data_IF_060628245195
#
_entry.id   IF_060628245195
#
_cell.length_a   1.000
_cell.length_b   1.000
_cell.length_c   1.000
_cell.angle_alpha   90.00
_cell.angle_beta   90.00
_cell.angle_gamma   90.00
#
_symmetry.space_group_name_H-M   'P 1'
#
loop_
_entity.id
_entity.type
_entity.pdbx_description
1 polymer ?
#
# COMPACT_ATOMS: atom_id res chain seq x y z
N UNK A 1 -18.41 30.65 -10.51
CA UNK A 1 -18.53 29.37 -9.50
C UNK A 1 -18.68 27.72 -9.92
N UNK A 2 -18.12 26.81 -9.49
CA UNK A 2 -17.52 25.81 -9.58
C UNK A 2 -18.65 24.83 -8.94
N UNK A 3 -19.24 23.53 -9.18
CA UNK A 3 -19.56 22.55 -7.87
C UNK A 3 -18.43 21.75 -6.99
N UNK A 4 -18.68 22.13 -5.99
CA UNK A 4 -17.87 21.13 -5.12
C UNK A 4 -16.93 19.93 -5.19
N UNK A 5 -17.83 19.03 -5.85
CA UNK A 5 -17.16 18.14 -6.55
C UNK A 5 -15.64 18.41 -8.12
N UNK A 6 -15.96 19.40 -8.60
CA UNK A 6 -15.06 20.02 -9.97
C UNK A 6 -14.16 20.99 -8.79
N UNK A 7 -14.27 21.65 -7.55
CA UNK A 7 -13.29 22.45 -7.02
C UNK A 7 -12.54 21.16 -5.78
N UNK A 8 -13.06 19.90 -5.04
CA UNK A 8 -12.21 18.99 -4.88
C UNK A 8 -11.51 18.40 -6.05
N UNK A 9 -11.73 18.10 -7.12
CA UNK A 9 -11.08 17.44 -8.54
C UNK A 9 -9.43 18.67 -8.54
N UNK A 10 -9.85 19.86 -9.10
CA UNK A 10 -9.22 20.73 -9.38
C UNK A 10 -7.86 20.90 -7.95
N UNK A 11 -8.18 20.62 -6.66
CA UNK A 11 -7.27 20.97 -5.41
C UNK A 11 -6.49 19.50 -5.42
N UNK A 12 -7.27 18.57 -5.59
CA UNK A 12 -6.67 17.33 -6.08
C UNK A 12 -5.23 17.68 -7.16
N UNK A 13 -5.45 18.37 -8.21
CA UNK A 13 -5.11 17.81 -9.52
C UNK A 13 -3.27 18.97 -9.21
N UNK A 14 -4.31 20.49 -9.06
CA UNK A 14 -3.52 21.45 -8.31
C UNK A 14 -2.14 20.81 -7.43
N UNK A 15 -2.66 20.19 -6.05
CA UNK A 15 -1.76 19.57 -5.28
C UNK A 15 -0.79 19.05 -5.66
N UNK A 16 -0.59 18.37 -7.07
CA UNK A 16 0.55 17.38 -8.05
C UNK A 16 0.15 15.97 -7.00
N UNK A 17 -0.97 15.83 -6.48
CA UNK A 17 -1.60 14.24 -6.66
C UNK A 17 -1.14 13.45 -7.90
N UNK A 18 -0.07 12.41 -8.23
CA UNK A 18 0.14 12.00 -8.96
C UNK A 18 -0.75 10.22 -9.11
N UNK A 19 -1.42 9.52 -8.08
CA UNK A 19 -1.89 9.10 -7.89
C UNK A 19 -2.87 8.94 -7.00
N UNK A 20 -4.06 8.49 -7.86
CA UNK A 20 -5.77 9.08 -7.17
C UNK A 20 -5.91 7.43 -7.92
N UNK A 21 -6.65 7.19 -6.56
CA UNK A 21 -7.38 5.59 -6.99
C UNK A 21 -9.07 5.97 -6.52
N UNK A 22 -10.05 5.15 -6.99
CA UNK A 22 -11.21 5.19 -6.43
C UNK A 22 -11.77 3.72 -6.71
N UNK A 23 -12.98 3.06 -5.45
CA UNK A 23 -13.77 2.67 -5.83
C UNK A 23 -15.03 3.08 -5.78
N UNK A 24 -15.67 2.52 -6.97
CA UNK A 24 -16.95 2.73 -7.26
C UNK A 24 -17.90 3.13 -5.87
N UNK A 25 -18.56 4.82 -5.99
CA UNK A 25 -19.43 5.06 -4.71
C UNK A 25 -19.95 6.74 -4.43
N UNK A 26 -20.89 6.76 -4.00
CA UNK A 26 -21.21 8.27 -4.11
C UNK A 26 -20.08 9.10 -3.57
N UNK A 27 -20.16 10.09 -4.67
CA UNK A 27 -19.33 10.93 -4.24
C UNK A 27 -17.75 10.64 -4.80
N UNK A 28 -17.01 9.61 -4.28
CA UNK A 28 -16.35 9.62 -4.72
C UNK A 28 -16.12 9.30 -6.15
N UNK A 29 -17.03 8.38 -6.84
CA UNK A 29 -17.05 8.28 -8.55
C UNK A 29 -17.27 9.58 -8.87
N UNK A 30 -17.97 10.21 -8.26
CA UNK A 30 -18.31 11.63 -9.53
C UNK A 30 -16.98 12.73 -9.23
N UNK A 31 -16.49 13.13 -7.80
CA UNK A 31 -15.04 13.26 -8.12
C UNK A 31 -14.26 12.95 -8.97
N UNK A 32 -13.42 11.57 -8.40
CA UNK A 32 -12.97 11.19 -9.82
C UNK A 32 -12.62 10.69 -11.00
N UNK A 33 -14.07 10.90 -11.14
CA UNK A 33 -14.57 11.12 -12.93
C UNK A 33 -13.94 12.86 -13.47
N UNK A 34 -14.41 13.35 -12.21
CA UNK A 34 -13.94 15.33 -13.01
C UNK A 34 -12.24 15.14 -12.30
N UNK A 35 -12.26 14.73 -12.02
CA UNK A 35 -10.38 14.26 -11.92
C UNK A 35 -9.65 13.87 -13.10
N UNK A 36 -10.45 12.73 -13.80
CA UNK A 36 -9.56 12.52 -15.25
C UNK A 36 -9.86 13.16 -16.31
N UNK A 37 -11.06 14.15 -16.37
CA UNK A 37 -10.94 14.90 -17.05
C UNK A 37 -9.95 15.88 -17.22
N UNK A 38 -9.72 17.00 -16.14
CA UNK A 38 -8.93 17.57 -15.24
C UNK A 38 -6.83 17.33 -16.14
N UNK A 39 -7.04 16.04 -15.41
CA UNK A 39 -5.80 15.36 -15.51
C UNK A 39 -5.80 14.72 -17.28
N UNK A 40 -6.34 15.07 -18.03
CA UNK A 40 -6.70 14.31 -19.31
C UNK A 40 -5.98 12.93 -19.84
N UNK A 41 -6.13 12.46 -18.66
CA UNK A 41 -5.77 10.58 -17.96
C UNK A 41 -7.55 9.79 -17.71
N UNK A 42 -7.23 8.73 -18.47
CA UNK A 42 -7.95 7.43 -17.90
C UNK A 42 -7.68 6.99 -16.90
N UNK A 43 -7.87 7.12 -15.74
CA UNK A 43 -7.29 6.08 -14.40
C UNK A 43 -8.27 5.10 -14.19
N UNK A 44 -8.02 3.61 -14.22
CA UNK A 44 -8.62 3.01 -14.24
C UNK A 44 -9.04 3.26 -12.48
N UNK A 45 -10.69 2.50 -12.42
CA UNK A 45 -11.37 2.23 -11.25
C UNK A 45 -10.36 0.96 -10.07
N UNK A 46 -10.44 0.89 -9.06
CA UNK A 46 -9.73 0.05 -8.37
C UNK A 46 -11.40 -0.89 -7.99
N UNK A 47 -11.74 -2.27 -7.83
CA UNK A 47 -12.26 -3.35 -7.57
C UNK A 47 -12.48 -3.29 -5.95
N UNK A 48 -11.94 -2.78 -4.82
CA UNK A 48 -11.52 -3.36 -3.70
C UNK A 48 -11.27 -2.24 -2.87
N UNK A 49 -11.20 -1.64 -1.67
CA UNK A 49 -11.25 -0.27 -0.98
C UNK A 49 -9.56 -0.95 -0.49
N UNK A 50 -9.40 -2.03 0.30
CA UNK A 50 -8.21 -2.08 0.91
C UNK A 50 -6.98 -2.42 -0.29
N UNK A 51 -7.37 -2.26 -1.28
CA UNK A 51 -6.11 -2.51 -2.29
C UNK A 51 -6.30 -1.14 -3.09
N UNK A 52 -7.22 -0.37 -3.12
CA UNK A 52 -6.90 1.09 -3.67
C UNK A 52 -6.57 1.76 -2.46
N UNK A 53 -6.37 1.85 -1.47
CA UNK A 53 -6.10 2.80 -0.53
C UNK A 53 -4.74 2.18 -0.20
N UNK A 54 -4.22 0.84 -0.11
CA UNK A 54 -2.90 0.71 -0.58
C UNK A 54 -1.98 0.74 -1.42
N UNK A 55 -2.59 0.99 -2.91
CA UNK A 55 -2.12 1.45 -3.96
C UNK A 55 -1.15 2.65 -3.82
N UNK A 56 -2.46 3.96 -3.43
CA UNK A 56 -2.39 5.30 -3.05
C UNK A 56 -0.65 5.36 -1.89
N UNK A 57 -1.36 4.43 -0.61
CA UNK A 57 -0.12 4.34 0.49
C UNK A 57 1.08 4.09 -0.57
N UNK A 58 0.96 3.01 -1.31
CA UNK A 58 2.56 2.53 -1.77
C UNK A 58 3.64 3.81 -2.52
N UNK A 59 2.26 4.11 -3.32
CA UNK A 59 2.87 5.59 -3.90
C UNK A 59 3.17 6.99 -3.17
N UNK A 60 2.53 7.25 -2.39
CA UNK A 60 3.41 8.19 -1.09
C UNK A 60 4.63 7.56 -0.50
N UNK A 61 4.71 6.36 -0.33
CA UNK A 61 5.61 5.83 0.77
C UNK A 61 7.11 6.39 -0.58
N UNK A 62 6.82 5.83 -1.84
CA UNK A 62 7.46 5.84 -2.97
C UNK A 62 8.01 7.53 -3.36
N UNK A 63 7.08 8.02 -2.56
CA UNK A 63 7.96 9.49 -2.81
C UNK A 63 6.90 10.45 -3.46
N UNK A 64 5.91 10.12 -4.21
CA UNK A 64 4.48 10.82 -4.87
C UNK A 64 3.25 11.21 -3.77
N UNK A 65 2.53 12.37 -4.03
CA UNK A 65 1.54 12.69 -3.73
C UNK A 65 0.38 12.19 -4.23
N UNK A 66 -0.06 11.59 -3.46
CA UNK A 66 -1.71 10.18 -3.42
C UNK A 66 -3.01 10.47 -2.76
N UNK A 67 -3.83 10.45 -3.46
CA UNK A 67 -5.40 10.49 -2.77
C UNK A 67 -5.90 9.01 -3.00
N UNK A 68 -6.67 8.67 -2.29
CA UNK A 68 -7.75 7.72 -2.24
C UNK A 68 -9.45 7.98 -1.94
N UNK A 69 -10.10 7.65 -2.66
CA UNK A 69 -11.06 8.31 -2.80
C UNK A 69 -12.41 7.08 -2.56
N UNK A 70 -13.07 7.02 -1.78
CA UNK A 70 -13.87 6.31 -1.01
C UNK A 70 -14.98 6.77 -0.58
N UNK A 71 -16.42 5.79 -0.71
CA UNK A 71 -17.33 6.09 0.22
C UNK A 71 -17.46 5.78 2.08
N UNK A 72 -17.72 6.17 2.81
CA UNK A 72 -17.63 5.83 3.96
C UNK A 72 -17.63 4.08 4.34
N UNK A 73 -18.28 3.97 3.67
CA UNK A 73 -18.39 1.87 4.11
C UNK A 73 -17.25 0.90 3.73
N UNK A 74 -16.62 2.30 2.31
CA UNK A 74 -15.24 1.73 1.94
C UNK A 74 -14.11 1.99 2.39
N UNK A 75 -14.09 2.94 3.34
CA UNK A 75 -13.08 3.10 4.94
C UNK A 75 -13.07 2.14 5.86
N UNK A 76 -14.68 1.48 6.40
CA UNK A 76 -14.65 0.42 7.03
C UNK A 76 -14.45 -0.68 6.51
N UNK A 77 -14.04 -1.27 5.08
CA UNK A 77 -13.70 -2.44 4.87
C UNK A 77 -11.92 -2.31 4.45
N UNK A 78 -11.53 -0.79 4.45
CA UNK A 78 -9.96 -0.69 4.53
C UNK A 78 -9.49 -0.39 5.39
N UNK A 79 -10.15 -0.64 6.87
CA UNK A 79 -9.63 -0.26 7.92
C UNK A 79 -8.22 -0.45 8.42
N UNK A 80 -8.30 -2.26 7.66
CA UNK A 80 -6.91 -2.70 8.41
C UNK A 80 -5.96 -2.40 7.55
N UNK A 81 -6.05 -1.90 6.07
CA UNK A 81 -4.83 -0.99 5.43
C UNK A 81 -4.39 0.73 6.49
N UNK A 82 -5.24 1.46 6.62
CA UNK A 82 -5.48 2.50 7.88
C UNK A 82 -4.73 2.05 8.89
N UNK A 83 -5.21 0.94 9.38
CA UNK A 83 -4.02 1.06 10.84
C UNK A 83 -2.12 0.42 10.65
N UNK A 84 -2.37 -0.09 9.41
CA UNK A 84 -1.05 -0.62 8.97
C UNK A 84 0.07 0.99 8.41
N UNK A 85 -0.64 1.59 7.76
CA UNK A 85 -0.16 2.74 6.92
C UNK A 85 0.15 3.98 8.08
N UNK A 86 -0.72 4.06 9.25
CA UNK A 86 -0.35 4.84 10.22
C UNK A 86 1.28 4.53 11.35
N UNK A 87 1.41 3.20 11.47
CA UNK A 87 3.09 2.56 11.93
C UNK A 87 3.89 2.57 10.79
N UNK A 88 3.76 2.79 9.50
CA UNK A 88 4.47 2.88 8.40
C UNK A 88 4.53 4.29 7.90
N UNK A 89 3.77 5.74 8.47
CA UNK A 89 3.78 6.20 7.94
C UNK A 89 3.45 6.54 6.00
N UNK A 90 3.79 7.75 6.20
CA UNK A 90 4.13 8.46 4.96
C UNK A 90 5.85 9.05 4.44
N UNK A 91 6.26 9.33 3.14
CA UNK A 91 6.89 9.99 2.86
C UNK A 91 6.77 11.31 2.07
N UNK A 92 5.72 11.59 1.01
CA UNK A 92 4.97 12.15 0.35
C UNK A 92 3.32 12.27 1.11
N UNK A 93 2.70 13.45 0.74
CA UNK A 93 1.43 13.83 1.62
C UNK A 93 0.33 12.34 0.73
N UNK A 94 -0.64 11.64 1.90
CA UNK A 94 -1.29 10.80 1.42
C UNK A 94 -2.61 11.24 1.95
N UNK A 95 -3.69 11.66 1.24
CA UNK A 95 -5.03 12.26 1.99
C UNK A 95 -5.84 11.54 1.17
N UNK A 96 -7.09 10.99 2.25
CA UNK A 96 -8.15 9.83 2.22
C UNK A 96 -9.23 10.55 2.10
N UNK A 97 -10.26 10.76 1.16
CA UNK A 97 -11.02 11.57 0.84
C UNK A 97 -12.45 10.53 1.21
N UNK A 98 -13.52 10.43 2.35
CA UNK A 98 -14.27 9.80 2.71
C UNK A 98 -15.45 10.58 2.66
N UNK A 99 -16.47 9.70 1.64
CA UNK A 99 -17.59 10.29 1.12
C UNK A 99 -18.94 9.75 2.01
N UNK A 100 -19.52 10.80 2.99
CA UNK A 100 -20.63 10.41 3.82
C UNK A 100 -21.58 10.31 3.49
N UNK A 101 -22.22 9.44 3.42
CA UNK A 101 -23.93 9.54 3.19
C UNK A 101 -24.75 9.59 4.24
N UNK A 102 -24.69 10.45 4.89
CA UNK A 102 -25.70 10.76 6.34
C UNK A 102 -26.73 10.84 6.00
N UNK A 103 -27.48 10.68 4.86
CA UNK A 103 -28.89 11.19 4.65
C UNK A 103 -29.38 9.63 3.97
N UNK A 104 -28.56 8.36 3.78
CA UNK A 104 -28.72 7.39 3.05
C UNK A 104 -29.65 7.50 2.04
N UNK A 105 -29.31 8.27 1.26
CA UNK A 105 -29.59 8.94 -0.50
C UNK A 105 -29.30 7.26 -1.17
N UNK A 106 -27.67 6.64 -1.57
CA UNK A 106 -27.10 6.03 -1.60
C UNK A 106 -26.86 4.88 -1.16
N UNK A 107 -26.92 4.68 0.01
CA UNK A 107 -26.56 3.78 1.18
C UNK A 107 -27.51 2.79 1.51
N UNK A 108 -27.08 1.66 1.84
CA UNK A 108 -28.20 0.57 2.53
C UNK A 108 -27.85 0.63 4.20
N UNK A 109 -27.28 0.91 4.82
CA UNK A 109 -27.34 1.61 6.34
C UNK A 109 -26.36 2.85 6.30
N UNK A 110 -26.51 3.26 7.70
CA UNK A 110 -26.32 4.94 8.14
C UNK A 110 -25.31 4.47 9.40
N UNK A 111 -24.18 4.58 9.91
CA UNK A 111 -22.97 4.67 10.51
C UNK A 111 -22.34 6.04 11.08
N UNK A 112 -22.40 5.79 12.29
CA UNK A 112 -20.88 6.96 12.65
C UNK A 112 -19.47 6.92 12.13
N UNK A 113 -19.56 8.20 10.91
CA UNK A 113 -18.16 7.78 10.23
C UNK A 113 -16.91 8.40 11.01
N UNK A 114 -17.32 9.86 11.62
CA UNK A 114 -16.79 10.31 13.24
C UNK A 114 -15.90 9.26 13.99
N UNK A 115 -16.74 8.59 14.13
CA UNK A 115 -16.71 7.17 15.69
C UNK A 115 -15.68 6.47 15.16
N UNK A 116 -15.69 6.08 13.81
CA UNK A 116 -15.10 5.00 13.03
C UNK A 116 -13.27 5.43 12.43
N UNK A 117 -13.50 7.39 12.24
CA UNK A 117 -11.97 7.75 12.18
C UNK A 117 -11.38 7.79 13.46
N UNK A 118 -11.84 8.23 14.30
CA UNK A 118 -11.64 8.27 16.06
C UNK A 118 -10.93 6.65 16.28
N UNK A 119 -11.69 5.84 15.91
CA UNK A 119 -11.34 4.50 16.80
C UNK A 119 -9.69 3.93 15.72
N UNK A 120 -10.18 4.18 14.01
CA UNK A 120 -8.81 4.14 13.35
C UNK A 120 -7.30 5.22 13.73
N UNK A 121 -7.80 6.05 14.56
CA UNK A 121 -6.84 6.74 14.91
C UNK A 121 -6.04 7.68 13.94
N UNK A 122 -6.78 7.62 12.49
CA UNK A 122 -6.31 8.42 11.72
C UNK A 122 -6.98 10.10 11.31
N UNK A 123 -5.70 11.04 11.62
CA UNK A 123 -5.92 12.55 11.37
C UNK A 123 -6.66 12.83 10.57
N UNK A 124 -7.99 13.73 11.29
CA UNK A 124 -9.18 13.68 9.93
C UNK A 124 -9.59 14.92 10.73
N UNK A 125 -10.35 16.24 9.43
CA UNK A 125 -10.89 17.27 9.39
C UNK A 125 -12.15 16.85 8.78
N UNK A 126 -13.24 17.57 9.00
CA UNK A 126 -14.47 17.44 7.76
C UNK A 126 -14.35 18.89 7.30
N UNK A 127 -14.77 18.05 6.04
CA UNK A 127 -14.64 19.64 5.23
C UNK A 127 -15.83 21.00 5.33
N UNK A 128 -15.49 21.61 5.25
CA UNK A 128 -15.98 23.25 5.78
C UNK A 128 -16.18 23.73 4.40
N UNK A 129 -17.26 24.01 4.36
CA UNK A 129 -17.68 25.05 2.64
C UNK A 129 -17.29 26.24 3.28
N UNK A 130 -17.13 26.95 1.63
CA UNK A 130 -16.65 28.52 1.52
C UNK A 130 -15.08 28.65 1.67
N UNK A 131 -13.97 27.24 1.69
CA UNK A 131 -12.82 27.23 1.49
C UNK A 131 -12.54 25.96 1.42
N UNK A 132 -12.96 25.62 0.55
CA UNK A 132 -13.31 23.76 0.05
C UNK A 132 -11.86 23.42 -0.74
N UNK A 133 -11.67 24.55 -1.80
CA UNK A 133 -10.07 24.42 -2.92
C UNK A 133 -8.87 24.11 -1.71
N UNK A 134 -8.72 25.32 -0.67
CA UNK A 134 -7.43 25.29 -0.16
C UNK A 134 -7.43 24.29 1.07
N UNK A 135 -8.51 23.82 1.67
CA UNK A 135 -8.64 22.94 2.38
C UNK A 135 -7.74 21.29 2.05
N UNK A 136 -8.37 20.73 0.77
CA UNK A 136 -8.15 19.84 0.43
C UNK A 136 -6.29 20.08 0.29
N UNK A 137 -5.80 21.28 -0.46
CA UNK A 137 -4.84 21.80 -0.91
C UNK A 137 -4.06 21.42 0.36
N UNK A 138 -4.53 22.23 1.59
CA UNK A 138 -3.67 22.15 3.57
C UNK A 138 -3.68 20.74 3.83
N UNK A 139 -4.92 19.72 3.31
CA UNK A 139 -4.18 18.22 3.80
C UNK A 139 -3.26 17.64 3.62
N UNK A 140 -2.75 17.85 1.83
CA UNK A 140 -1.55 17.44 1.30
C UNK A 140 -0.04 17.69 2.02
N UNK A 141 -0.06 19.26 2.55
CA UNK A 141 0.79 19.67 3.28
C UNK A 141 0.82 18.82 4.78
N UNK A 142 -0.76 19.06 5.33
CA UNK A 142 -0.74 18.36 6.73
C UNK A 142 -0.32 16.74 6.65
N UNK A 143 -0.38 16.03 5.73
CA UNK A 143 -0.01 14.81 6.00
C UNK A 143 1.74 14.53 5.85
N UNK A 144 2.17 15.30 5.01
CA UNK A 144 3.53 15.89 5.08
C UNK A 144 4.33 15.93 6.28
N UNK A 145 3.68 17.24 6.88
CA UNK A 145 3.92 17.28 8.47
C UNK A 145 4.07 16.43 9.20
N UNK A 146 3.15 15.77 9.11
CA UNK A 146 2.94 14.65 10.44
C UNK A 146 3.39 13.43 10.03
N UNK A 147 3.85 13.25 8.31
CA UNK A 147 4.38 12.20 7.59
C UNK A 147 3.00 10.68 8.16
N UNK A 148 2.08 10.96 7.97
CA UNK A 148 0.97 9.82 8.46
C UNK A 148 0.02 10.56 7.14
N UNK A 149 -0.68 9.24 6.82
CA UNK A 149 -1.87 9.23 5.96
C UNK A 149 -3.06 10.42 6.76
N UNK A 150 -3.91 11.16 6.38
CA UNK A 150 -4.94 12.06 6.93
C UNK A 150 -6.11 12.30 6.21
N UNK A 151 -7.18 12.28 6.64
CA UNK A 151 -8.26 11.82 6.17
C UNK A 151 -9.52 13.39 6.08
N UNK A 152 -10.06 13.68 5.01
CA UNK A 152 -11.11 14.65 5.04
C UNK A 152 -12.05 14.13 4.60
N UNK A 153 -13.22 14.41 5.73
CA UNK A 153 -15.06 13.66 5.87
C UNK A 153 -15.41 14.78 5.14
N UNK A 154 -16.29 14.13 4.08
CA UNK A 154 -17.13 14.95 2.78
C UNK A 154 -18.76 14.71 3.11
N UNK A 155 -19.37 15.44 3.31
CA UNK A 155 -20.89 15.52 3.56
C UNK A 155 -21.01 15.04 1.53
N UNK A 156 -21.49 13.92 1.56
CA UNK A 156 -22.08 14.23 0.10
C UNK A 156 -22.97 15.16 -0.78
N UNK A 157 -24.16 15.16 0.39
CA UNK A 157 -25.28 16.32 0.33
C UNK A 157 -24.28 17.86 -0.41
N UNK A 158 -23.06 17.99 0.16
CA UNK A 158 -22.89 19.40 -0.37
C UNK A 158 -21.83 19.61 -1.70
N UNK A 159 -22.10 18.21 -2.45
CA UNK A 159 -20.98 17.96 -3.32
C UNK A 159 -21.47 18.55 -4.99
N UNK A 160 -22.85 18.95 -4.94
CA UNK A 160 -23.76 19.71 -5.77
C UNK A 160 -23.85 21.51 -5.65
N UNK A 161 -23.02 21.66 -4.19
CA UNK A 161 -23.38 23.02 -3.88
C UNK A 161 -21.97 23.98 -5.10
N UNK A 162 -22.41 25.22 -4.98
CA UNK A 162 -21.63 26.04 -6.05
C UNK A 162 -20.50 26.91 -4.77
N UNK A 163 -19.22 27.46 -5.37
CA UNK A 163 -18.52 27.93 -4.33
C UNK A 163 -17.30 28.69 -5.50
N UNK A 164 -16.88 29.97 -5.37
CA UNK A 164 -15.94 30.14 -6.04
C UNK A 164 -14.35 29.90 -5.33
N UNK A 165 -13.70 30.05 -6.24
CA UNK A 165 -11.99 29.71 -5.97
C UNK A 165 -11.41 29.85 -6.28
N UNK A 166 -10.17 30.32 -6.20
CA UNK A 166 -8.81 30.74 -6.86
C UNK A 166 -7.88 29.79 -7.30
N UNK A 167 -7.90 29.13 -8.48
CA UNK A 167 -6.34 27.89 -8.64
C UNK A 167 -5.01 27.95 -8.32
N UNK A 168 -4.68 27.60 -7.67
CA UNK A 168 -2.83 27.71 -7.47
C UNK A 168 -2.46 27.29 -8.52
N UNK A 169 -1.13 27.65 -9.02
CA UNK A 169 -0.33 26.86 -10.07
C UNK A 169 -0.29 25.32 -9.59
N UNK A 170 0.08 24.16 -10.29
CA UNK A 170 -0.10 22.81 -10.00
C UNK A 170 1.20 22.41 -9.42
N UNK A 171 1.14 22.13 -8.55
CA UNK A 171 2.31 21.41 -7.28
C UNK A 171 3.11 21.06 -7.99
N UNK A 172 4.83 20.65 -8.45
CA UNK A 172 5.45 19.60 -8.58
C UNK A 172 5.95 18.92 -7.58
N UNK A 173 5.39 18.03 -7.01
CA UNK A 173 5.90 17.48 -5.08
C UNK A 173 6.58 16.39 -5.41
N UNK A 174 7.73 15.95 -5.30
CA UNK A 174 8.42 14.91 -5.65
C UNK A 174 9.06 14.51 -4.51
N UNK A 175 9.82 13.17 -2.99
CA UNK A 175 10.22 13.43 -2.82
C UNK A 175 11.21 12.17 -2.53
N UNK A 176 12.25 11.78 -2.87
CA UNK A 176 12.68 10.99 -2.81
C UNK A 176 12.35 9.69 -1.98
N UNK A 177 12.76 8.25 -2.54
CA UNK A 177 12.33 7.84 -1.62
C UNK A 177 13.53 7.40 -0.55
N UNK A 178 13.76 7.06 0.73
CA UNK A 178 14.91 6.49 1.23
C UNK A 178 14.41 5.29 1.89
N UNK A 179 15.12 4.43 1.36
CA UNK A 179 14.65 3.11 2.53
C UNK A 179 14.73 3.00 4.24
N UNK A 180 14.05 3.09 5.05
CA UNK A 180 13.89 3.38 6.53
C UNK A 180 13.17 2.27 6.68
N UNK A 181 13.68 0.91 7.50
CA UNK A 181 12.89 -0.35 7.41
C UNK A 181 12.24 -0.39 8.88
N UNK A 182 13.04 0.41 9.42
CA UNK A 182 12.28 0.85 11.12
C UNK A 182 11.11 1.74 11.02
N UNK A 183 10.83 2.53 9.98
CA UNK A 183 9.74 3.16 9.71
C UNK A 183 8.23 2.59 9.18
N UNK A 184 9.18 1.97 7.91
CA UNK A 184 8.43 1.30 6.66
C UNK A 184 8.12 -0.10 6.96
N UNK A 185 8.75 -0.53 7.55
CA UNK A 185 8.63 -2.53 7.54
C UNK A 185 7.34 -2.27 9.03
N UNK A 186 6.29 -3.03 8.64
CA UNK A 186 5.25 -3.57 9.41
C UNK A 186 5.46 -4.76 9.79
N UNK A 187 5.78 -5.14 11.03
CA UNK A 187 6.50 -6.45 11.51
C UNK A 187 7.02 -6.65 12.51
N UNK A 188 7.21 -7.91 12.97
CA UNK A 188 7.19 -8.21 14.61
C UNK A 188 8.73 -7.84 15.19
N UNK A 189 9.03 -6.71 14.61
CA UNK A 189 10.69 -6.00 15.17
C UNK A 189 10.68 -4.62 15.79
N UNK A 190 9.62 -3.94 15.29
CA UNK A 190 9.39 -2.51 15.57
C UNK A 190 7.87 -2.09 16.03
N UNK A 191 6.81 -2.67 16.22
CA UNK A 191 5.68 -1.93 16.70
C UNK A 191 5.58 -1.23 17.38
N UNK A 192 6.38 -1.58 18.77
CA UNK A 192 7.11 -0.80 19.96
C UNK A 192 7.23 0.57 19.67
N UNK A 193 8.55 0.61 19.01
CA UNK A 193 9.13 2.11 18.18
C UNK A 193 7.95 3.05 17.31
N UNK A 194 7.54 2.13 16.53
CA UNK A 194 6.25 2.88 15.55
C UNK A 194 5.46 3.29 16.75
N UNK A 195 4.74 2.65 17.10
CA UNK A 195 3.61 2.96 18.33
C UNK A 195 3.84 4.26 18.58
N UNK A 196 4.84 4.40 19.41
CA UNK A 196 5.34 5.25 19.72
C UNK A 196 5.77 6.78 18.82
N UNK A 197 6.45 6.84 17.84
CA UNK A 197 6.42 7.20 16.95
C UNK A 197 4.97 8.06 16.83
N UNK A 198 3.95 7.31 16.45
CA UNK A 198 2.58 7.47 16.41
C UNK A 198 2.27 8.37 17.38
N UNK A 199 2.49 7.89 18.16
CA UNK A 199 1.63 8.59 19.53
C UNK A 199 2.14 9.82 19.67
N UNK A 200 3.67 10.01 19.60
CA UNK A 200 4.28 11.55 19.58
C UNK A 200 3.90 12.54 18.19
N UNK A 201 3.44 11.85 17.21
CA UNK A 201 3.01 12.64 15.91
C UNK A 201 1.43 13.23 16.10
N UNK A 202 0.62 12.09 16.57
CA UNK A 202 -0.67 12.76 16.93
C UNK A 202 -1.18 13.60 17.92
N UNK A 203 0.09 13.68 19.04
CA UNK A 203 -0.06 14.40 20.44
C UNK A 203 0.83 15.56 19.84
N UNK A 204 1.25 15.91 18.89
CA UNK A 204 2.25 16.99 18.57
C UNK A 204 3.51 16.80 19.22
N UNK A 205 4.14 16.10 19.58
CA UNK A 205 5.36 16.31 20.34
C UNK A 205 6.56 15.79 19.64
N UNK A 206 7.72 16.12 19.54
CA UNK A 206 8.91 16.04 19.22
C UNK A 206 9.33 14.50 18.84
N UNK A 207 8.62 13.25 17.68
CA UNK A 207 9.02 12.21 17.72
C UNK A 207 10.38 11.74 17.47
N UNK A 208 11.21 12.70 16.74
CA UNK A 208 12.62 12.75 16.35
C UNK A 208 13.40 12.56 17.22
N UNK A 209 12.85 12.77 18.76
CA UNK A 209 13.72 12.18 19.73
C UNK A 209 13.59 11.20 20.79
N UNK A 210 12.98 10.19 19.78
CA UNK A 210 12.38 8.83 20.27
C UNK A 210 13.45 7.81 19.70
N UNK A 211 14.02 6.75 20.46
CA UNK A 211 15.37 6.30 20.67
C UNK A 211 15.21 5.45 19.50
N UNK A 212 15.72 5.72 18.52
CA UNK A 212 15.65 4.50 17.03
C UNK A 212 16.09 3.23 17.83
N UNK A 213 15.73 2.46 17.57
CA UNK A 213 16.23 0.98 17.46
C UNK A 213 17.30 0.77 16.17
N UNK A 214 17.77 -0.55 16.70
CA UNK A 214 18.80 -0.94 15.72
C UNK A 214 17.92 -2.65 15.40
N UNK A 215 18.04 -2.65 13.89
CA UNK A 215 17.77 -4.11 13.58
C UNK A 215 18.51 -5.13 13.28
N UNK A 216 17.08 -6.31 13.69
CA UNK A 216 18.48 -7.37 14.23
C UNK A 216 19.42 -8.03 13.10
N UNK A 217 20.40 -8.68 13.19
CA UNK A 217 21.08 -9.23 12.11
C UNK A 217 20.94 -10.87 12.38
N UNK A 218 20.80 -11.25 10.98
CA UNK A 218 19.59 -12.28 11.19
C UNK A 218 20.82 -13.18 10.57
N UNK A 219 20.75 -14.49 10.70
CA UNK A 219 19.47 -15.22 11.82
C UNK A 219 20.37 -14.81 13.15
N UNK A 220 20.85 -14.47 13.57
CA UNK A 220 21.89 -14.76 14.88
C UNK A 220 21.21 -14.17 15.88
N UNK A 221 20.24 -13.23 15.68
CA UNK A 221 19.66 -12.23 16.62
C UNK A 221 18.05 -12.41 16.97
N UNK A 222 17.92 -13.62 16.73
CA UNK A 222 16.18 -14.53 16.43
C UNK A 222 16.55 -15.59 17.33
N UNK A 223 14.98 -15.57 17.76
CA UNK A 223 14.52 -16.87 18.53
C UNK A 223 14.95 -18.61 17.53
N UNK A 224 15.39 -19.61 18.39
CA UNK A 224 15.29 -20.44 17.57
C UNK A 224 14.71 -21.15 16.24
N UNK A 225 13.74 -20.90 16.53
CA UNK A 225 12.06 -21.45 15.64
C UNK A 225 12.43 -20.12 14.55
N UNK A 226 13.08 -19.00 14.82
CA UNK A 226 12.76 -18.24 13.33
C UNK A 226 14.30 -18.10 12.43
N UNK A 227 14.82 -18.69 13.13
CA UNK A 227 16.25 -19.19 12.45
C UNK A 227 16.38 -20.22 11.80
N UNK A 228 15.54 -20.98 12.25
CA UNK A 228 15.43 -22.24 11.15
C UNK A 228 14.43 -22.15 9.66
N UNK A 229 13.60 -21.00 10.19
CA UNK A 229 12.94 -20.11 8.92
C UNK A 229 13.63 -19.30 7.82
N UNK A 230 14.76 -18.87 8.70
CA UNK A 230 15.57 -18.02 7.70
C UNK A 230 16.49 -18.90 6.87
N UNK A 231 17.57 -20.13 7.65
CA UNK A 231 18.11 -21.09 7.32
C UNK A 231 17.54 -21.56 5.53
N UNK A 232 15.85 -22.03 6.41
CA UNK A 232 15.17 -22.26 4.64
C UNK A 232 15.15 -21.38 3.69
N UNK A 233 14.84 -20.13 4.33
CA UNK A 233 15.04 -19.34 3.34
C UNK A 233 16.02 -18.33 2.52
N UNK A 234 17.04 -18.71 3.11
CA UNK A 234 18.75 -17.93 3.01
C UNK A 234 18.81 -17.96 1.76
N UNK A 235 18.66 -19.43 0.67
CA UNK A 235 19.57 -19.24 -0.07
C UNK A 235 18.59 -18.76 -1.72
N UNK A 236 17.56 -18.86 -1.24
CA UNK A 236 16.70 -17.75 -2.32
C UNK A 236 16.96 -16.39 -2.23
N UNK A 237 17.02 -15.63 -0.84
CA UNK A 237 17.32 -14.40 -0.28
C UNK A 237 18.51 -14.21 -0.30
N UNK A 238 19.81 -14.65 -0.57
CA UNK A 238 20.97 -14.10 -1.05
C UNK A 238 21.41 -14.39 -2.69
N UNK A 239 20.44 -15.20 -3.53
CA UNK A 239 20.37 -14.72 -5.01
C UNK A 239 19.49 -13.75 -5.02
N UNK A 240 18.34 -13.37 -4.45
CA UNK A 240 17.63 -12.28 -4.81
C UNK A 240 17.95 -11.07 -4.52
N UNK A 241 18.96 -11.02 -3.38
CA UNK A 241 19.42 -9.76 -3.16
C UNK A 241 20.53 -9.36 -3.53
N UNK A 242 21.40 -10.13 -5.00
CA UNK A 242 21.87 -9.48 -5.84
C UNK A 242 21.06 -8.80 -7.19
N UNK A 243 19.36 -9.50 -7.30
CA UNK A 243 18.49 -8.82 -8.32
C UNK A 243 17.57 -7.93 -7.98
N UNK A 244 17.21 -8.04 -7.08
CA UNK A 244 15.96 -7.48 -6.01
C UNK A 244 16.36 -5.72 -7.04
N UNK A 245 15.33 -5.38 -7.16
CA UNK A 245 14.66 -4.17 -8.08
C UNK A 245 14.53 -2.73 -6.97
N UNK A 246 14.33 -1.91 -7.47
CA UNK A 246 14.43 -0.31 -6.76
C UNK A 246 14.03 -0.61 -5.83
N UNK A 247 12.52 -0.83 -5.81
CA UNK A 247 11.64 -1.05 -4.29
C UNK A 247 11.44 -2.43 -4.23
N UNK A 248 10.96 -3.06 -2.79
CA UNK A 248 10.88 -4.66 -3.00
C UNK A 248 9.64 -4.65 -1.28
N UNK A 249 8.45 -5.06 -1.75
CA UNK A 249 7.40 -4.77 -0.89
C UNK A 249 7.34 -6.04 -0.07
N UNK A 250 6.97 -6.20 0.92
CA UNK A 250 6.18 -7.45 1.80
C UNK A 250 5.14 -7.44 2.25
N UNK A 251 4.45 -8.49 2.64
CA UNK A 251 3.43 -8.22 3.27
C UNK A 251 3.99 -9.19 4.86
N UNK A 252 2.84 -8.98 5.68
CA UNK A 252 3.12 -9.30 7.44
C UNK A 252 3.52 -11.04 7.22
N UNK A 253 4.21 -11.58 6.57
CA UNK A 253 5.08 -13.21 6.68
C UNK A 253 6.71 -13.38 6.77
N UNK A 254 7.05 -14.06 6.03
CA UNK A 254 8.42 -14.67 6.11
C UNK A 254 9.07 -13.52 5.66
N UNK A 255 9.01 -13.09 4.49
CA UNK A 255 9.31 -12.19 3.90
C UNK A 255 10.30 -10.86 4.53
N UNK A 256 9.22 -10.35 5.79
CA UNK A 256 9.36 -9.02 6.75
C UNK A 256 11.01 -9.50 7.60
N UNK A 257 10.99 -10.58 7.88
CA UNK A 257 12.13 -10.82 8.36
C UNK A 257 13.50 -10.61 7.91
N UNK A 258 13.35 -10.58 6.15
CA UNK A 258 14.56 -10.79 5.36
C UNK A 258 14.79 -8.91 4.60
N UNK A 259 14.31 -7.99 5.46
CA UNK A 259 14.51 -6.57 5.52
C UNK A 259 15.25 -6.38 6.32
N UNK A 260 15.70 -6.83 7.38
CA UNK A 260 16.79 -7.04 7.84
C UNK A 260 18.74 -7.63 7.37
N UNK A 261 19.62 -6.99 8.28
CA UNK A 261 21.21 -7.17 8.02
C UNK A 261 21.07 -8.58 7.53
N UNK A 262 22.02 -9.79 7.27
CA UNK A 262 22.52 -9.02 5.74
C UNK A 262 21.77 -8.84 4.86
N UNK A 263 20.50 -9.40 4.37
CA UNK A 263 19.61 -9.52 2.89
C UNK A 263 19.39 -7.79 3.02
N UNK A 264 18.80 -7.65 3.49
CA UNK A 264 18.33 -5.92 3.01
C UNK A 264 17.44 -6.26 1.67
N UNK A 265 16.42 -7.00 1.88
CA UNK A 265 15.86 -7.71 0.62
C UNK A 265 14.47 -6.76 1.04
N UNK A 266 14.00 -6.53 1.20
CA UNK A 266 12.48 -5.50 1.58
C UNK A 266 12.87 -4.18 2.16
N UNK A 267 11.82 -3.50 1.47
CA UNK A 267 12.23 -2.04 1.79
C UNK A 267 10.72 -1.66 2.36
N UNK A 268 9.45 -1.93 1.99
CA UNK A 268 8.15 -1.78 2.73
C UNK A 268 7.69 -3.05 2.85
N UNK A 269 6.83 -3.25 4.09
CA UNK A 269 5.85 -4.23 4.34
C UNK A 269 4.27 -3.94 5.42
N UNK A 270 3.48 -3.83 4.88
CA UNK A 270 1.86 -4.06 5.28
C UNK A 270 1.60 -5.13 5.30
N UNK A 271 0.39 -5.32 6.01
CA UNK A 271 -0.78 -6.27 6.23
C UNK A 271 -0.76 -7.61 5.20
N UNK A 272 -1.15 -8.52 5.36
CA UNK A 272 -1.40 -10.12 4.89
C UNK A 272 -1.94 -9.83 3.59
N UNK A 273 -1.28 -9.95 2.50
CA UNK A 273 -1.44 -9.65 1.17
C UNK A 273 -1.20 -8.56 0.53
N UNK A 274 -0.79 -7.30 1.62
CA UNK A 274 -0.61 -5.79 0.71
C UNK A 274 0.43 -5.69 -0.04
N UNK A 275 1.15 -6.51 -0.47
CA UNK A 275 2.59 -6.54 -0.85
C UNK A 275 2.32 -5.87 -2.34
N UNK A 276 1.63 -6.31 -3.28
CA UNK A 276 1.38 -6.32 -4.09
C UNK A 276 0.66 -4.95 -4.77
N UNK A 277 -0.38 -4.87 -3.98
CA UNK A 277 -0.91 -3.15 -4.19
C UNK A 277 0.04 -1.80 -3.85
N UNK A 278 0.97 -2.44 -2.30
CA UNK A 278 1.99 -1.47 -2.20
C UNK A 278 3.18 -1.36 -3.60
N UNK A 279 3.50 -2.89 -4.35
CA UNK A 279 4.29 -2.56 -5.60
C UNK A 279 3.31 -1.59 -6.53
N UNK A 280 2.57 -1.81 -7.18
CA UNK A 280 1.77 -1.29 -7.91
C UNK A 280 1.95 0.05 -7.65
N UNK A 281 1.85 0.48 -6.28
CA UNK A 281 1.72 2.36 -6.33
C UNK A 281 2.91 2.66 -6.41
N UNK A 282 3.88 1.46 -5.94
CA UNK A 282 5.60 2.29 -6.26
C UNK A 282 5.75 2.43 -7.79
N UNK A 283 5.18 1.59 -8.81
CA UNK A 283 5.37 1.35 -9.95
C UNK A 283 4.53 2.51 -10.76
N UNK A 284 3.62 3.03 -10.32
CA UNK A 284 2.52 4.23 -10.92
C UNK A 284 3.61 5.54 -9.83
N UNK A 285 4.09 5.53 -8.70
CA UNK A 285 5.19 6.96 -8.48
C UNK A 285 6.24 6.86 -9.60
N UNK A 286 6.79 5.61 -10.32
CA UNK A 286 7.76 5.81 -11.30
C UNK A 286 8.61 4.80 -11.22
N UNK A 287 8.95 4.11 -10.58
CA UNK A 287 9.89 3.17 -10.12
C UNK A 287 9.94 1.84 -11.37
N UNK A 288 10.34 1.54 -11.96
CA UNK A 288 10.12 0.29 -12.80
C UNK A 288 10.29 -0.89 -12.76
N UNK A 289 11.54 -1.15 -11.53
CA UNK A 289 11.69 -2.75 -11.04
C UNK A 289 11.32 -3.03 -9.85
N UNK A 290 10.13 -3.36 -9.67
CA UNK A 290 9.56 -3.71 -8.39
C UNK A 290 9.44 -4.66 -8.28
N UNK A 291 9.32 -5.39 -7.11
CA UNK A 291 9.16 -6.83 -6.64
C UNK A 291 8.04 -6.70 -5.72
N UNK A 292 6.86 -7.59 -5.71
CA UNK A 292 5.95 -7.72 -4.23
C UNK A 292 6.15 -9.28 -3.78
N UNK A 293 6.53 -9.37 -2.43
CA UNK A 293 6.95 -10.63 -2.15
C UNK A 293 5.97 -11.12 -0.98
N UNK A 294 5.34 -12.07 -1.22
CA UNK A 294 4.29 -12.69 -0.13
C UNK A 294 4.07 -14.55 -0.33
N UNK A 295 3.83 -14.69 0.47
CA UNK A 295 2.94 -16.47 1.19
C UNK A 295 2.00 -16.72 0.34
N UNK A 296 2.43 -17.83 -0.04
CA UNK A 296 0.88 -18.62 -1.01
C UNK A 296 -0.03 -18.68 0.33
N UNK A 297 -0.10 -18.23 1.54
CA UNK A 297 -1.47 -18.08 2.49
C UNK A 297 -1.73 -16.53 2.15
N UNK A 298 -0.93 -15.58 2.34
CA UNK A 298 -1.28 -14.29 2.24
C UNK A 298 -1.64 -14.14 0.77
N UNK A 299 -1.10 -14.70 0.12
CA UNK A 299 -1.78 -14.53 -1.64
C UNK A 299 -2.91 -14.38 -2.03
N UNK A 300 -3.76 -15.74 -1.20
CA UNK A 300 -4.55 -16.35 -1.40
C UNK A 300 -5.76 -15.65 -0.38
N UNK A 301 -5.17 -15.01 0.85
CA UNK A 301 -6.14 -14.12 2.02
C UNK A 301 -6.78 -13.04 1.41
N UNK A 302 -5.37 -12.17 0.28
CA UNK A 302 -5.89 -11.00 0.00
C UNK A 302 -4.76 -10.78 -1.49
N UNK A 303 -3.84 -11.16 -1.41
CA UNK A 303 -2.76 -10.60 -2.57
C UNK A 303 -3.19 -10.55 -3.97
N UNK A 304 -4.19 -11.96 -4.08
CA UNK A 304 -4.32 -12.02 -5.30
C UNK A 304 -5.52 -10.93 -5.72
N UNK A 305 -6.09 -10.28 -5.20
CA UNK A 305 -6.84 -9.30 -5.23
C UNK A 305 -5.99 -8.07 -5.93
N UNK A 306 -4.75 -8.11 -5.93
CA UNK A 306 -3.64 -7.01 -6.42
C UNK A 306 -3.46 -7.55 -7.72
N UNK A 307 -3.57 -8.50 -8.43
CA UNK A 307 -3.51 -9.42 -9.49
C UNK A 307 -4.27 -8.44 -10.44
N UNK A 308 -5.93 -8.07 -10.39
CA UNK A 308 -6.44 -8.09 -10.94
C UNK A 308 -6.23 -6.51 -11.37
N UNK A 309 -5.60 -5.77 -10.57
CA UNK A 309 -5.33 -3.93 -10.63
C UNK A 309 -4.09 -3.96 -11.17
N UNK A 310 -3.26 -5.48 -11.17
CA UNK A 310 -1.90 -4.81 -11.88
C UNK A 310 -1.89 -5.34 -13.40
N UNK A 311 -3.01 -5.98 -13.73
CA UNK A 311 -3.55 -6.21 -14.93
C UNK A 311 -3.99 -5.32 -15.39
N UNK A 312 -5.08 -4.60 -15.01
CA UNK A 312 -6.21 -3.33 -15.89
C UNK A 312 -5.01 -2.22 -15.60
N UNK A 313 -3.97 -2.11 -15.21
CA UNK A 313 -3.48 -0.93 -15.08
C UNK A 313 -1.58 -1.35 -15.98
N UNK A 314 -1.96 -2.30 -16.43
CA UNK A 314 -0.59 -3.07 -16.96
C UNK A 314 0.97 -2.88 -16.51
N UNK A 315 0.95 -3.41 -15.35
CA UNK A 315 2.01 -2.90 -14.53
C UNK A 315 2.89 -3.78 -14.67
N UNK A 316 4.28 -3.62 -15.10
CA UNK A 316 5.08 -4.60 -15.51
C UNK A 316 5.47 -5.42 -13.48
N UNK A 317 5.05 -5.76 -12.75
CA UNK A 317 5.09 -6.24 -11.71
C UNK A 317 5.63 -7.56 -11.49
N UNK A 318 6.62 -7.49 -10.43
CA UNK A 318 7.13 -8.98 -10.22
C UNK A 318 6.85 -9.30 -9.06
N UNK A 319 6.41 -10.31 -8.94
CA UNK A 319 5.67 -11.04 -7.37
C UNK A 319 6.38 -12.35 -7.86
N UNK A 320 6.87 -12.61 -6.15
CA UNK A 320 7.40 -13.75 -5.62
C UNK A 320 6.69 -14.51 -4.37
N UNK A 321 6.03 -15.36 -4.74
CA UNK A 321 5.20 -15.97 -3.84
C UNK A 321 6.31 -17.40 -3.35
N UNK A 322 6.25 -17.24 -1.80
CA UNK A 322 6.32 -18.89 -1.03
C UNK A 322 5.57 -19.59 -1.19
N UNK A 323 5.63 -20.41 -2.08
CA UNK A 323 4.17 -22.00 -1.84
C UNK A 323 4.95 -22.95 -0.51
N UNK A 324 4.48 -22.75 0.70
CA UNK A 324 4.67 -23.67 1.76
C UNK A 324 3.70 -24.37 2.31
N UNK A 325 2.45 -24.51 1.41
CA UNK A 325 0.88 -24.78 2.03
C UNK A 325 0.88 -24.67 3.52
N UNK A 326 1.62 -23.77 4.15
CA UNK A 326 1.48 -23.49 5.31
C UNK A 326 1.23 -21.51 5.72
N UNK A 327 0.25 -21.30 6.75
CA UNK A 327 0.23 -20.55 7.19
C UNK A 327 1.86 -19.78 8.26
N UNK A 328 2.43 -19.83 7.63
CA UNK A 328 3.68 -19.37 8.17
C UNK A 328 3.90 -18.88 9.61
N UNK A 329 3.66 -17.55 9.22
CA UNK A 329 3.79 -16.40 10.29
C UNK A 329 2.61 -16.88 11.50
N UNK A 330 2.01 -17.35 11.69
CA UNK A 330 0.74 -17.31 12.64
C UNK A 330 0.53 -18.97 13.30
N UNK A 331 1.78 -19.58 12.97
CA UNK A 331 1.86 -20.85 13.73
C UNK A 331 2.41 -22.25 12.98
N UNK A 332 2.11 -21.97 11.26
CA UNK A 332 2.19 -23.03 10.56
C UNK A 332 1.14 -24.06 10.28
N UNK A 333 0.17 -23.20 10.31
CA UNK A 333 -1.37 -23.71 10.06
C UNK A 333 -1.58 -24.26 8.75
N UNK A 334 -2.10 -25.96 8.41
CA UNK A 334 -1.75 -25.87 6.79
C UNK A 334 -2.76 -25.52 5.73
N UNK A 335 -2.38 -24.79 4.61
CA UNK A 335 -3.02 -24.55 3.90
C UNK A 335 -3.51 -25.82 3.01
N UNK A 336 -4.89 -25.57 2.29
CA UNK A 336 -5.57 -27.05 1.46
C UNK A 336 -4.57 -26.90 0.24
N UNK A 337 -3.48 -27.54 -0.29
CA UNK A 337 -3.13 -28.49 -1.95
C UNK A 337 -3.77 -27.96 -2.57
N UNK A 338 -3.22 -27.22 -3.64
CA UNK A 338 -3.85 -26.90 -4.49
C UNK A 338 -4.67 -25.84 -5.13
N UNK A 339 -4.58 -24.90 -3.91
CA UNK A 339 -5.52 -23.98 -3.89
C UNK A 339 -5.12 -22.48 -4.77
N UNK A 340 -3.47 -22.50 -4.87
CA UNK A 340 -2.54 -21.83 -5.45
C UNK A 340 -3.49 -21.74 -7.00
N UNK A 341 -2.51 -23.15 -7.00
CA UNK A 341 -2.51 -23.16 -8.22
C UNK A 341 -4.33 -23.19 -9.59
N UNK A 342 -5.35 -23.24 -8.87
CA UNK A 342 -6.39 -23.23 -9.09
C UNK A 342 -6.36 -20.98 -9.22
N UNK A 343 -5.76 -20.40 -8.43
CA UNK A 343 -5.83 -19.23 -8.03
C UNK A 343 -5.34 -18.52 -9.79
N UNK A 344 -4.50 -19.11 -9.46
CA UNK A 344 -3.10 -19.23 -11.10
C UNK A 344 -3.98 -19.31 -12.20
N UNK A 345 -4.91 -20.10 -12.44
CA UNK A 345 -5.42 -20.48 -13.58
C UNK A 345 -5.36 -18.85 -14.34
N UNK A 346 -5.40 -19.24 -15.91
CA UNK A 346 -5.85 -18.52 -16.35
C UNK A 346 -4.45 -17.19 -16.35
N UNK A 347 -3.28 -17.37 -15.25
CA UNK A 347 -2.20 -16.42 -15.45
C UNK A 347 -0.93 -16.83 -15.40
N UNK A 348 -0.81 -18.22 -16.55
CA UNK A 348 -0.23 -19.77 -16.65
C UNK A 348 1.18 -18.73 -17.53
N UNK A 349 0.82 -17.67 -18.18
CA UNK A 349 1.98 -17.06 -19.22
C UNK A 349 3.16 -16.38 -18.91
N UNK A 350 2.36 -15.47 -16.89
CA UNK A 350 3.01 -14.76 -16.60
C UNK A 350 3.84 -15.85 -15.14
N UNK A 351 3.34 -16.83 -15.22
CA UNK A 351 3.84 -17.92 -14.00
C UNK A 351 5.69 -18.46 -14.57
N UNK A 352 6.31 -18.56 -13.57
CA UNK A 352 7.77 -19.07 -13.54
C UNK A 352 7.99 -20.33 -11.96
N UNK A 353 8.20 -21.43 -12.12
CA UNK A 353 8.41 -22.45 -11.05
C UNK A 353 9.93 -22.23 -11.00
N UNK A 354 10.24 -22.09 -9.45
CA UNK A 354 11.65 -22.46 -8.81
C UNK A 354 11.47 -23.82 -8.19
N UNK A 355 11.33 -24.68 -8.55
CA UNK A 355 11.38 -26.22 -8.10
C UNK A 355 12.02 -26.65 -6.86
N UNK A 356 13.45 -26.10 -6.95
CA UNK A 356 14.46 -26.02 -5.80
C UNK A 356 14.97 -25.07 -5.45
N UNK A 357 14.43 -24.50 -4.34
CA UNK A 357 14.44 -23.37 -3.75
C UNK A 357 15.64 -23.07 -2.66
N UNK A 358 16.52 -24.16 -2.79
CA UNK A 358 17.84 -24.76 -1.98
C UNK A 358 19.21 -24.65 -3.36
N UNK A 359 18.15 -24.77 -4.68
CA UNK A 359 19.20 -24.74 -5.94
C UNK A 359 19.48 -23.03 -6.17
N UNK A 360 20.85 -22.77 -5.72
CA UNK A 360 20.94 -21.10 -6.06
C UNK A 360 21.15 -20.88 -7.99
N UNK A 361 21.32 -21.82 -8.79
CA UNK A 361 21.77 -21.52 -10.02
C UNK A 361 20.47 -21.48 -10.55
N UNK A 362 19.26 -22.37 -10.29
CA UNK A 362 17.87 -22.23 -10.60
C UNK A 362 16.96 -21.42 -10.30
N UNK A 363 17.40 -20.81 -8.99
CA UNK A 363 16.93 -19.39 -8.30
C UNK A 363 17.45 -18.09 -9.00
N UNK A 364 18.32 -18.19 -9.11
CA UNK A 364 20.04 -17.65 -10.36
C UNK A 364 18.80 -17.08 -11.68
N UNK A 365 18.70 -18.32 -12.27
CA UNK A 365 18.27 -18.58 -13.29
C UNK A 365 16.85 -18.13 -14.06
N UNK A 366 15.84 -18.04 -13.06
CA UNK A 366 13.95 -17.83 -12.95
C UNK A 366 14.52 -16.61 -12.28
N UNK A 367 15.08 -15.88 -11.47
CA UNK A 367 14.64 -14.67 -11.34
C UNK A 367 15.34 -13.67 -12.36
N UNK A 368 16.45 -13.93 -12.96
CA UNK A 368 17.13 -13.45 -13.97
C UNK A 368 16.06 -12.97 -15.05
N UNK A 369 15.70 -14.09 -15.48
CA UNK A 369 14.19 -14.04 -16.71
C UNK A 369 13.16 -12.92 -15.97
N UNK A 370 12.99 -13.01 -14.89
CA UNK A 370 12.01 -12.59 -14.44
C UNK A 370 12.28 -11.38 -14.40
N UNK A 371 13.84 -10.55 -13.79
CA UNK A 371 13.75 -8.98 -13.65
C UNK A 371 14.04 -8.43 -15.30
N UNK A 372 14.21 -9.43 -16.17
CA UNK A 372 14.68 -8.75 -17.99
C UNK A 372 13.62 -8.23 -18.52
N UNK A 373 12.24 -9.08 -18.21
CA UNK A 373 11.03 -8.91 -18.86
C UNK A 373 10.41 -7.70 -18.40
N UNK A 374 9.94 -7.01 -19.40
CA UNK A 374 9.04 -5.32 -19.18
C UNK A 374 7.44 -6.09 -19.45
N UNK A 375 7.45 -6.63 -18.12
CA UNK A 375 5.94 -7.93 -18.57
C UNK A 375 5.67 -8.18 -16.97
N UNK A 376 4.51 -8.31 -16.89
CA UNK A 376 4.35 -9.10 -15.53
C UNK A 376 4.56 -9.99 -15.23
N UNK A 377 5.69 -10.87 -14.03
CA UNK A 377 6.03 -12.06 -13.74
C UNK A 377 5.28 -12.66 -12.29
N UNK A 378 5.04 -13.61 -12.22
CA UNK A 378 4.19 -14.65 -10.92
C UNK A 378 5.36 -15.36 -10.81
N UNK A 379 6.65 -15.34 -9.98
CA UNK A 379 7.72 -16.37 -9.53
C UNK A 379 6.76 -16.90 -8.35
N UNK A 380 6.86 -18.44 -8.70
CA UNK A 380 6.49 -19.19 -7.77
C UNK A 380 7.14 -20.36 -6.87
N UNK A 381 8.28 -20.47 -5.63
CA UNK A 381 9.29 -20.76 -5.13
C UNK A 381 8.36 -22.45 -4.66
N UNK A 382 8.53 -23.07 -4.39
CA UNK A 382 8.68 -24.61 -4.37
C UNK A 382 9.16 -24.92 -2.94
N UNK A 383 8.78 -25.02 -2.04
CA UNK A 383 8.66 -24.76 -0.22
C UNK A 383 7.83 -26.31 0.11
N UNK A 384 6.62 -26.80 -0.49
CA UNK A 384 6.29 -27.96 -0.06
C UNK A 384 7.04 -29.05 0.60
N UNK A 385 7.12 -29.62 1.45
CA UNK A 385 8.03 -30.90 1.92
C UNK A 385 8.95 -30.46 2.49
N UNK A 386 9.59 -29.13 2.68
CA UNK A 386 10.26 -28.55 3.24
C UNK A 386 9.63 -28.36 5.07
#
# INVERSE_FOLDING_TARGET
MSSITEIISHAIYDAGAKVVTNVPGIGGTEVFAAFCEISSQNHPRSFHEEVAYTIAHGASLAGERSATLIKAHGLAKAANSVVDSLSAGTTAGFVVLVFDDRLSRHSDCIFNVPALLQGLEIPYRRLQLHDTYRQIQDAFTWSESLQLPVAVLIDTDDLGKLETYTPLQRAVSSHNYKRNVIQHVVGPFFPEYQRKVLEAKLSGESWQMIKTPTPPTIPDSLPDVLQQIVRLYAPLFSVFKRLRGDIVTGDTSTSTIFASPPYNCVDICTYIGGSIPLAIGACLAGYKNTWALTGDFSFMAAGHLGLIEAIQRNIPLKILIFNNEKAQATGGQPVPTGILDRILTGYEPYVRQIHKPQDTNEIETVLQEASQVQDMRIVVADYRGG
#
